data_IF_476031895701
#
_entry.id   IF_476031895701
#
_cell.length_a   1.000
_cell.length_b   1.000
_cell.length_c   1.000
_cell.angle_alpha   90.00
_cell.angle_beta   90.00
_cell.angle_gamma   90.00
#
_symmetry.space_group_name_H-M   'P 1'
#
loop_
_entity.id
_entity.type
_entity.pdbx_description
1 polymer ?
#
# COMPACT_ATOMS: atom_id res chain seq x y z
N UNK A 1 8.53 4.56 3.73
CA UNK A 1 9.43 4.63 5.00
C UNK A 1 9.94 5.96 5.05
N UNK A 2 9.92 6.51 6.04
CA UNK A 2 10.74 8.04 6.29
C UNK A 2 12.41 7.38 6.31
N UNK A 3 12.82 8.76 5.67
CA UNK A 3 14.15 8.62 5.94
C UNK A 3 14.56 9.04 7.07
N UNK A 4 15.56 8.73 7.43
CA UNK A 4 16.46 8.66 9.01
C UNK A 4 16.45 10.49 9.30
N UNK A 5 16.58 11.20 8.52
CA UNK A 5 16.16 12.69 8.89
C UNK A 5 14.67 13.04 9.27
N UNK A 6 13.76 12.61 8.40
CA UNK A 6 12.47 12.60 8.65
C UNK A 6 11.97 12.06 10.01
N UNK A 7 12.63 10.92 10.28
CA UNK A 7 12.32 10.08 11.20
C UNK A 7 12.75 11.02 12.92
N UNK A 8 14.01 11.50 12.97
CA UNK A 8 14.81 11.98 13.85
C UNK A 8 13.97 13.74 14.02
N UNK A 9 13.11 14.16 12.22
CA UNK A 9 12.41 15.50 12.58
C UNK A 9 11.01 15.21 13.39
N UNK A 10 10.53 14.04 13.13
CA UNK A 10 9.44 13.22 13.61
C UNK A 10 9.47 13.35 14.97
N UNK A 11 10.50 12.81 15.64
CA UNK A 11 10.77 12.67 17.52
C UNK A 11 10.77 13.46 17.85
N UNK A 12 12.07 14.62 17.21
CA UNK A 12 12.40 15.71 17.94
C UNK A 12 10.74 16.62 17.90
N UNK A 13 9.64 16.61 17.15
CA UNK A 13 8.47 17.56 17.17
C UNK A 13 7.65 16.27 17.99
N UNK A 14 7.67 15.50 18.37
CA UNK A 14 6.95 14.29 19.08
C UNK A 14 7.74 14.85 21.00
N UNK A 15 9.02 14.92 21.13
CA UNK A 15 9.54 15.08 22.64
C UNK A 15 8.85 16.81 22.51
N UNK A 16 9.04 17.84 21.56
CA UNK A 16 8.78 19.31 21.77
C UNK A 16 7.11 19.27 22.19
N UNK A 17 6.57 18.57 21.55
CA UNK A 17 5.14 18.85 21.75
C UNK A 17 4.60 17.89 23.15
N UNK A 18 5.32 17.32 23.86
CA UNK A 18 4.82 16.43 24.74
C UNK A 18 4.35 15.30 24.75
N UNK A 19 3.55 14.68 23.35
CA UNK A 19 2.59 14.04 22.95
C UNK A 19 2.70 13.48 21.29
N UNK A 20 2.02 12.36 21.71
CA UNK A 20 2.01 11.73 20.14
C UNK A 20 0.21 12.35 19.68
N UNK A 21 0.25 13.34 18.63
CA UNK A 21 -0.84 14.13 18.46
C UNK A 21 -1.84 13.26 17.75
N UNK A 22 -1.44 12.39 16.84
CA UNK A 22 -2.23 11.46 15.91
C UNK A 22 -2.03 10.46 16.83
N UNK A 23 -3.45 9.18 16.70
CA UNK A 23 -3.49 8.23 17.13
C UNK A 23 -2.87 7.25 16.13
N UNK A 24 -2.21 6.48 16.88
CA UNK A 24 -1.99 4.72 16.09
C UNK A 24 -2.93 3.94 15.74
N UNK A 25 -3.50 3.72 14.68
CA UNK A 25 -4.15 3.34 14.01
C UNK A 25 -4.21 1.42 13.51
N UNK A 26 -4.84 0.57 14.34
CA UNK A 26 -4.97 -0.48 14.70
C UNK A 26 -5.96 -1.47 14.34
N UNK A 27 -5.80 -2.43 13.76
CA UNK A 27 -6.56 -3.11 13.14
C UNK A 27 -6.56 -4.73 13.38
N UNK A 28 -7.33 -5.85 14.52
CA UNK A 28 -7.32 -7.11 15.15
C UNK A 28 -5.48 -7.18 15.61
N UNK A 29 -5.27 -6.13 15.94
CA UNK A 29 -3.99 -5.93 17.27
C UNK A 29 -2.64 -5.77 16.02
N UNK A 30 -3.09 -5.72 14.54
CA UNK A 30 -1.95 -5.03 13.46
C UNK A 30 -2.05 -3.55 13.54
N UNK A 31 -0.53 -2.85 13.89
CA UNK A 31 -0.68 -1.29 13.32
C UNK A 31 -1.01 -1.80 11.50
N UNK A 32 -1.71 -0.42 11.37
CA UNK A 32 -1.97 0.01 9.65
C UNK A 32 -1.88 1.24 9.68
N UNK A 33 -1.36 2.12 10.54
CA UNK A 33 -1.24 2.83 10.37
C UNK A 33 -0.50 3.61 11.70
N UNK A 34 0.83 4.52 11.46
CA UNK A 34 1.38 4.87 12.37
C UNK A 34 2.75 4.30 13.21
N UNK A 35 3.10 3.36 12.46
CA UNK A 35 4.30 2.52 12.76
C UNK A 35 5.55 3.24 13.13
N UNK A 36 5.67 4.35 12.55
CA UNK A 36 7.28 5.54 13.07
C UNK A 36 6.60 6.07 14.43
N UNK A 37 5.02 6.66 14.45
CA UNK A 37 5.45 7.53 15.76
C UNK A 37 5.07 5.97 17.03
N UNK A 38 4.47 4.56 16.62
CA UNK A 38 4.64 3.61 18.03
C UNK A 38 6.32 3.26 17.80
N UNK A 39 7.17 3.62 16.88
CA UNK A 39 8.72 3.03 17.48
C UNK A 39 9.45 4.28 18.35
N UNK A 40 8.58 5.39 18.59
CA UNK A 40 8.98 6.78 19.06
C UNK A 40 8.93 6.90 20.37
N UNK A 41 7.18 6.28 20.32
CA UNK A 41 6.67 5.88 21.69
C UNK A 41 7.15 4.69 22.70
N UNK A 42 8.02 3.40 22.05
CA UNK A 42 8.51 2.88 22.65
C UNK A 42 9.95 2.98 23.03
N UNK A 43 10.26 4.03 22.38
CA UNK A 43 11.95 4.49 22.66
C UNK A 43 11.49 5.82 24.16
N UNK A 44 10.16 5.91 24.15
CA UNK A 44 10.22 7.25 24.78
C UNK A 44 8.69 7.21 25.48
N UNK A 45 9.09 5.96 26.48
CA UNK A 45 7.59 5.25 27.50
C UNK A 45 6.48 6.42 28.28
N UNK A 46 7.37 7.61 28.36
CA UNK A 46 6.80 8.76 29.13
C UNK A 46 5.87 9.97 27.92
N UNK A 47 5.77 9.75 26.71
CA UNK A 47 5.10 10.24 25.79
C UNK A 47 3.96 9.64 25.43
N UNK A 48 2.64 10.18 26.18
CA UNK A 48 1.75 9.54 25.81
C UNK A 48 1.28 9.76 24.26
N UNK A 49 0.14 8.42 24.21
CA UNK A 49 -0.01 8.44 22.64
C UNK A 49 -1.46 7.72 22.69
N UNK A 50 -2.33 7.85 22.02
CA UNK A 50 -3.63 7.56 21.75
C UNK A 50 -3.71 5.83 20.58
N UNK A 51 -4.32 4.94 20.93
CA UNK A 51 -4.80 3.96 19.80
C UNK A 51 -6.18 3.92 19.20
N UNK A 52 -6.49 3.68 17.96
CA UNK A 52 -7.60 4.05 17.11
C UNK A 52 -7.92 2.53 16.83
N UNK A 53 -8.77 2.20 16.97
CA UNK A 53 -9.10 0.24 16.62
C UNK A 53 -10.04 0.86 15.62
N UNK A 54 -9.95 0.43 14.47
CA UNK A 54 -10.23 0.30 13.23
C UNK A 54 -11.05 -1.13 12.76
N UNK A 55 -11.95 -1.45 12.28
CA UNK A 55 -12.93 -2.39 11.52
C UNK A 55 -12.78 -2.81 10.17
N UNK A 56 -11.88 -3.30 9.61
CA UNK A 56 -11.97 -3.74 8.47
C UNK A 56 -12.70 -5.35 8.23
N UNK A 57 -13.40 -5.50 7.31
CA UNK A 57 -14.33 -6.65 7.00
C UNK A 57 -13.25 -7.58 6.49
N UNK A 58 -11.84 -7.27 5.98
CA UNK A 58 -11.02 -8.48 5.70
C UNK A 58 -9.91 -7.25 5.29
N UNK A 59 -8.74 -8.20 5.44
CA UNK A 59 -7.09 -7.71 5.35
C UNK A 59 -7.19 -7.00 3.43
N UNK A 60 -7.88 -7.61 2.76
CA UNK A 60 -7.97 -6.05 1.27
C UNK A 60 -8.82 -4.96 1.65
N UNK A 61 -9.70 -5.15 2.35
CA UNK A 61 -10.23 -3.96 2.67
C UNK A 61 -9.22 -3.14 3.59
N UNK A 62 -8.41 -3.56 4.25
CA UNK A 62 -7.47 -2.89 5.07
C UNK A 62 -5.82 -2.82 4.43
N UNK A 63 -5.90 -2.90 3.39
CA UNK A 63 -4.87 -2.70 2.37
C UNK A 63 -5.60 -1.52 1.22
N UNK A 64 -6.85 -1.51 0.82
CA UNK A 64 -7.07 -0.54 0.09
C UNK A 64 -7.29 0.38 0.95
N UNK A 65 -7.84 0.69 2.31
CA UNK A 65 -7.45 1.46 3.41
C UNK A 65 -5.92 2.58 3.19
N UNK A 66 -5.05 1.36 3.40
CA UNK A 66 -3.61 1.50 3.76
C UNK A 66 -2.91 2.44 2.11
N UNK A 67 -3.58 1.56 1.38
CA UNK A 67 -2.91 2.40 0.10
C UNK A 67 -3.38 3.91 -0.46
N UNK A 68 -4.70 4.17 0.07
CA UNK A 68 -5.72 5.28 -0.50
C UNK A 68 -4.96 6.33 0.70
N UNK A 69 -4.78 6.15 2.08
CA UNK A 69 -3.94 7.06 3.02
C UNK A 69 -2.87 7.36 2.71
N UNK A 70 -2.08 6.31 2.15
CA UNK A 70 -0.97 6.64 2.17
C UNK A 70 0.09 7.59 0.68
N UNK A 71 -1.29 7.38 -0.40
CA UNK A 71 -1.26 8.36 -1.53
C UNK A 71 -1.82 9.61 -0.80
N UNK A 72 -2.68 9.77 -0.12
CA UNK A 72 -3.00 11.34 -0.25
C UNK A 72 -1.44 12.04 0.52
N UNK A 73 -0.70 11.43 0.77
CA UNK A 73 1.06 11.96 1.40
C UNK A 73 1.03 12.78 0.46
N UNK A 74 1.86 13.65 0.18
CA UNK A 74 2.69 15.02 -0.80
C UNK A 74 3.84 14.51 -0.94
N UNK A 75 4.72 13.92 -0.03
CA UNK A 75 6.26 13.15 -0.79
C UNK A 75 6.95 12.51 -1.06
N UNK A 76 5.41 11.39 -1.83
CA UNK A 76 5.84 9.98 -2.47
C UNK A 76 6.84 10.36 -3.40
N UNK A 77 7.56 9.86 -3.73
CA UNK A 77 8.24 9.62 -4.79
C UNK A 77 7.30 8.80 -6.47
N UNK A 78 8.03 9.27 -7.42
CA UNK A 78 6.87 8.22 -8.73
C UNK A 78 6.65 6.72 -8.58
N UNK A 79 7.82 5.96 -8.13
CA UNK A 79 7.83 4.62 -7.56
C UNK A 79 6.90 4.31 -6.24
N UNK A 80 6.57 5.12 -5.58
CA UNK A 80 6.33 4.40 -4.28
C UNK A 80 4.51 4.99 -4.91
N UNK A 81 4.39 5.52 -5.39
CA UNK A 81 3.31 5.88 -6.33
C UNK A 81 2.71 5.12 -6.90
N UNK A 82 3.53 4.74 -8.05
CA UNK A 82 3.21 3.60 -8.89
C UNK A 82 2.92 2.61 -8.37
N UNK A 83 4.05 2.12 -7.18
CA UNK A 83 3.82 1.27 -6.34
C UNK A 83 2.58 0.77 -5.50
N UNK A 84 1.78 1.52 -4.89
CA UNK A 84 0.79 2.05 -4.21
C UNK A 84 -0.24 1.52 -4.62
N UNK A 85 -0.49 2.50 -5.76
CA UNK A 85 -1.87 2.23 -6.94
C UNK A 85 -1.91 0.86 -7.70
N UNK A 86 -0.80 0.03 -7.77
CA UNK A 86 -0.94 -1.57 -7.66
C UNK A 86 -1.17 -2.19 -7.27
N UNK A 87 -0.99 -1.70 -6.04
CA UNK A 87 -1.33 -2.77 -4.62
C UNK A 87 -2.71 -2.66 -4.24
N UNK A 88 -3.46 -1.31 -4.57
CA UNK A 88 -4.32 -0.77 -4.13
C UNK A 88 -5.25 -1.82 -5.48
N UNK A 89 -5.32 -1.93 -6.63
CA UNK A 89 -5.82 -2.36 -7.57
C UNK A 89 -5.51 -4.06 -7.71
N UNK A 90 -4.38 -4.16 -7.30
CA UNK A 90 -4.43 -5.66 -6.59
C UNK A 90 -5.25 -6.56 -5.35
N UNK A 91 -5.27 -5.63 -4.39
CA UNK A 91 -6.33 -5.69 -3.49
C UNK A 91 -7.67 -5.66 -3.89
N UNK A 92 -8.24 -4.70 -4.67
CA UNK A 92 -9.64 -4.45 -4.75
C UNK A 92 -10.29 -5.48 -5.88
N UNK A 93 -9.00 -6.18 -6.63
CA UNK A 93 -9.55 -7.47 -7.16
C UNK A 93 -9.72 -8.61 -6.28
N UNK A 94 -9.32 -8.74 -5.46
CA UNK A 94 -9.41 -9.62 -4.61
C UNK A 94 -10.38 -9.48 -3.71
N UNK A 95 -10.74 -8.47 -3.42
CA UNK A 95 -11.77 -8.02 -2.11
C UNK A 95 -13.06 -8.14 -3.38
N UNK A 96 -13.54 -8.04 -4.51
CA UNK A 96 -14.17 -8.27 -5.19
C UNK A 96 -14.52 -9.42 -5.95
N UNK A 97 -13.74 -10.29 -5.77
CA UNK A 97 -13.71 -11.63 -6.83
C UNK A 97 -12.41 -12.82 -5.95
N UNK A 98 -11.92 -12.39 -4.80
CA UNK A 98 -11.15 -13.84 -4.85
C UNK A 98 -11.96 -14.23 -3.11
N UNK A 99 -12.49 -15.43 -3.37
CA UNK A 99 -12.66 -16.23 -2.58
C UNK A 99 -13.77 -17.18 -3.45
N UNK A 100 -14.53 -17.30 -4.48
CA UNK A 100 -15.36 -18.06 -4.92
C UNK A 100 -15.01 -19.23 -5.17
N UNK A 101 -14.33 -20.07 -4.57
CA UNK A 101 -14.37 -21.25 -4.54
C UNK A 101 -14.95 -21.97 -2.92
N UNK A 102 -15.55 -21.51 -3.11
CA UNK A 102 -16.92 -22.65 -2.01
C UNK A 102 -18.19 -22.41 -2.78
N UNK A 103 -18.99 -23.09 -3.68
CA UNK A 103 -19.99 -23.44 -3.77
C UNK A 103 -20.85 -22.28 -4.85
N UNK A 104 -20.84 -22.08 -6.04
CA UNK A 104 -22.05 -21.89 -6.63
C UNK A 104 -21.71 -22.48 -8.04
N UNK A 105 -22.74 -23.02 -8.72
CA UNK A 105 -23.08 -23.43 -10.00
C UNK A 105 -22.81 -22.49 -11.15
N UNK A 106 -22.24 -22.77 -12.20
CA UNK A 106 -21.82 -22.46 -13.71
C UNK A 106 -22.96 -21.63 -13.72
N UNK A 107 -23.18 -20.20 -13.61
CA UNK A 107 -23.79 -19.23 -14.75
C UNK A 107 -22.90 -18.69 -15.52
N UNK A 108 -23.83 -19.29 -16.54
CA UNK A 108 -22.98 -18.98 -18.14
C UNK A 108 -23.08 -17.32 -18.05
N UNK A 109 -21.77 -16.47 -18.04
CA UNK A 109 -22.05 -15.15 -18.00
C UNK A 109 -20.23 -14.75 -18.29
N UNK A 110 -19.83 -14.80 -19.55
CA UNK A 110 -18.40 -14.58 -19.82
C UNK A 110 -18.17 -12.88 -19.89
N UNK A 111 -19.09 -12.42 -19.47
CA UNK A 111 -18.78 -10.69 -19.91
C UNK A 111 -19.04 -10.19 -18.76
N UNK A 112 -19.51 -10.47 -17.12
CA UNK A 112 -19.68 -9.67 -15.99
C UNK A 112 -18.60 -9.52 -15.30
N UNK A 113 -17.54 -10.50 -15.33
CA UNK A 113 -16.12 -10.52 -14.65
C UNK A 113 -15.13 -9.51 -15.62
N UNK A 114 -15.40 -9.39 -17.08
CA UNK A 114 -14.70 -7.81 -17.60
C UNK A 114 -14.62 -6.73 -17.39
N UNK A 115 -16.39 -6.55 -17.11
CA UNK A 115 -16.49 -5.13 -17.11
C UNK A 115 -16.33 -5.06 -15.54
N UNK A 116 -16.33 -5.78 -14.88
CA UNK A 116 -16.11 -5.10 -13.23
C UNK A 116 -14.82 -4.77 -12.91
N UNK A 117 -13.53 -5.70 -13.51
CA UNK A 117 -12.18 -5.16 -13.56
C UNK A 117 -12.04 -4.32 -14.33
N UNK A 118 -12.68 -3.95 -15.47
CA UNK A 118 -12.29 -2.21 -16.45
C UNK A 118 -12.88 -1.35 -15.56
N UNK A 119 -14.19 -1.25 -14.68
CA UNK A 119 -14.47 -0.35 -13.93
C UNK A 119 -13.92 0.13 -12.94
N UNK A 120 -13.55 -1.04 -11.74
CA UNK A 120 -12.20 -0.53 -10.98
C UNK A 120 -11.01 0.16 -11.38
N UNK A 121 -10.40 -0.72 -12.47
CA UNK A 121 -9.08 0.03 -13.12
C UNK A 121 -9.36 1.65 -13.62
N UNK A 122 -10.57 1.79 -14.31
CA UNK A 122 -10.22 3.13 -14.41
C UNK A 122 -11.14 3.95 -13.65
N UNK A 123 -11.85 3.82 -12.55
CA UNK A 123 -12.03 4.57 -10.87
C UNK A 123 -10.90 4.85 -10.12
N UNK A 124 -9.62 3.73 -10.26
CA UNK A 124 -8.60 3.91 -9.24
C UNK A 124 -7.66 4.86 -10.48
N UNK A 125 -7.96 4.91 -11.67
CA UNK A 125 -6.78 5.92 -12.81
C UNK A 125 -7.63 7.37 -12.37
N UNK A 126 -9.12 7.63 -12.55
CA UNK A 126 -9.61 8.83 -12.17
C UNK A 126 -9.28 9.59 -10.70
N UNK A 127 -9.04 8.42 -9.67
CA UNK A 127 -8.70 8.73 -8.27
C UNK A 127 -7.60 9.48 -7.55
N UNK A 128 -6.79 8.67 -8.81
CA UNK A 128 -5.42 9.50 -8.81
C UNK A 128 -4.32 9.92 -10.08
N UNK A 129 -5.60 10.29 -11.08
CA UNK A 129 -5.50 12.02 -11.61
C UNK A 129 -4.18 11.24 -13.18
N UNK A 130 -4.56 9.56 -13.31
CA UNK A 130 -3.68 8.26 -13.84
C UNK A 130 -4.56 8.31 -14.98
N UNK A 131 -3.60 7.48 -16.34
CA UNK A 131 -4.67 6.86 -17.43
C UNK A 131 -4.70 5.77 -17.03
N UNK A 132 -5.79 4.58 -17.56
CA UNK A 132 -6.32 3.20 -16.68
C UNK A 132 -4.96 2.02 -17.63
N UNK A 133 -4.00 2.00 -18.06
CA UNK A 133 -2.90 1.90 -19.00
C UNK A 133 -2.12 1.76 -17.80
N UNK A 134 -2.02 3.28 -17.02
CA UNK A 134 -0.71 3.06 -16.14
C UNK A 134 -1.10 2.49 -14.76
N UNK A 135 -2.26 2.11 -14.73
CA UNK A 135 -3.07 1.54 -13.66
C UNK A 135 -2.32 -0.46 -13.93
N UNK A 136 -2.53 -0.98 -14.90
CA UNK A 136 -2.05 -1.94 -15.50
C UNK A 136 -0.93 -1.87 -14.99
N UNK A 137 -0.02 -1.53 -15.68
CA UNK A 137 1.55 -0.94 -15.62
C UNK A 137 1.80 -1.23 -13.98
N UNK A 138 1.19 -0.43 -13.25
CA UNK A 138 1.51 -0.25 -11.62
C UNK A 138 0.94 -1.44 -11.17
N UNK A 139 0.09 -2.43 -11.16
CA UNK A 139 0.02 -3.88 -11.03
C UNK A 139 0.96 -4.46 -11.35
N UNK A 140 1.96 -4.61 -12.56
CA UNK A 140 2.89 -5.66 -12.53
C UNK A 140 4.04 -5.06 -12.17
N UNK A 141 4.46 -3.63 -11.83
CA UNK A 141 5.52 -3.08 -11.07
C UNK A 141 5.55 -3.38 -9.59
N UNK A 142 3.91 -3.43 -9.20
CA UNK A 142 4.31 -3.74 -7.42
C UNK A 142 4.22 -5.56 -7.07
N UNK A 143 3.63 -6.08 -8.21
CA UNK A 143 4.44 -7.17 -8.12
C UNK A 143 5.60 -8.13 -8.28
N UNK A 144 6.70 -7.13 -9.33
CA UNK A 144 7.70 -7.36 -9.44
C UNK A 144 8.56 -6.81 -8.24
N UNK A 145 8.51 -6.01 -8.07
CA UNK A 145 8.79 -5.50 -6.35
C UNK A 145 8.66 -6.37 -5.22
N UNK A 146 7.63 -7.16 -4.92
CA UNK A 146 7.30 -7.97 -4.17
C UNK A 146 7.77 -9.04 -4.65
N UNK A 147 8.11 -9.72 -5.69
CA UNK A 147 8.36 -11.13 -6.35
C UNK A 147 10.38 -10.43 -5.85
N UNK A 148 10.88 -9.47 -6.18
CA UNK A 148 12.56 -9.09 -5.95
C UNK A 148 12.47 -9.13 -4.24
N UNK A 149 11.44 -8.27 -3.40
CA UNK A 149 12.06 -8.53 -2.08
C UNK A 149 11.86 -9.76 -1.79
N UNK A 150 11.10 -10.79 -1.91
CA UNK A 150 11.04 -11.95 -1.96
C UNK A 150 12.13 -12.79 -1.47
N UNK A 151 12.94 -12.45 -3.34
CA UNK A 151 14.22 -13.13 -3.81
C UNK A 151 15.75 -12.38 -2.25
N UNK A 152 15.75 -11.21 -2.52
CA UNK A 152 16.37 -10.49 -2.17
C UNK A 152 15.93 -9.13 -1.16
N UNK A 153 15.61 -9.26 0.16
CA UNK A 153 14.82 -8.67 1.30
C UNK A 153 16.12 -7.38 0.81
N UNK A 154 15.28 -6.19 1.50
CA UNK A 154 15.59 -4.70 1.09
C UNK A 154 15.76 -4.29 -0.34
N UNK A 155 15.56 -4.99 -1.58
CA UNK A 155 15.24 -4.85 -2.27
C UNK A 155 14.07 -3.53 -3.17
N UNK A 156 13.07 -3.53 -1.96
CA UNK A 156 11.84 -2.66 -2.30
C UNK A 156 12.24 -1.43 -1.90
N UNK A 157 12.78 -1.39 -0.82
CA UNK A 157 13.00 0.08 -0.58
C UNK A 157 13.96 0.81 -1.76
N UNK A 158 15.40 -0.16 -1.84
CA UNK A 158 16.09 0.31 -2.93
C UNK A 158 15.15 0.42 -4.08
N UNK A 159 14.22 0.39 -4.34
CA UNK A 159 13.36 0.45 -5.82
C UNK A 159 12.49 2.01 -5.22
N UNK A 160 12.05 1.92 -4.22
CA UNK A 160 10.82 2.73 -3.90
C UNK A 160 11.21 4.45 -3.79
N UNK A 161 12.88 3.90 -3.17
CA UNK A 161 13.39 5.26 -2.88
C UNK A 161 14.25 5.99 -4.06
N UNK A 162 14.36 5.15 -5.30
CA UNK A 162 14.70 5.48 -6.64
C UNK A 162 16.36 5.25 -6.37
N UNK A 163 17.22 4.08 -5.87
CA UNK A 163 18.31 3.76 -5.53
C UNK A 163 18.63 3.12 -6.71
N UNK A 164 17.96 2.24 -6.97
CA UNK A 164 17.81 1.36 -8.10
C UNK A 164 16.80 1.05 -8.61
N UNK A 165 16.70 1.42 -10.32
CA UNK A 165 15.81 1.19 -10.95
C UNK A 165 15.26 -0.09 -11.57
N UNK A 166 14.35 0.19 -11.61
CA UNK A 166 13.97 -1.54 -12.04
C UNK A 166 14.13 -1.66 -14.05
N UNK A 167 14.82 -2.73 -13.93
CA UNK A 167 15.14 -3.12 -15.51
C UNK A 167 13.94 -3.53 -15.83
N UNK A 168 13.86 -3.14 -17.29
CA UNK A 168 13.01 -3.17 -17.56
C UNK A 168 12.92 -5.09 -18.34
N UNK A 169 12.83 -5.92 -17.94
CA UNK A 169 12.91 -7.30 -18.82
C UNK A 169 12.17 -7.95 -19.53
N UNK A 170 12.45 -7.05 -20.58
CA UNK A 170 11.52 -7.42 -21.98
C UNK A 170 12.65 -7.68 -23.02
N UNK A 171 14.15 -8.71 -22.55
CA UNK A 171 14.55 -9.33 -23.64
C UNK A 171 15.43 -10.12 -22.32
N UNK A 172 14.70 -11.60 -22.24
CA UNK A 172 15.81 -12.71 -21.88
C UNK A 172 15.34 -13.97 -22.94
N UNK A 173 14.99 -13.99 -24.15
CA UNK A 173 14.79 -14.90 -24.87
C UNK A 173 16.22 -15.63 -24.89
N UNK A 174 16.39 -16.55 -24.39
CA UNK A 174 16.85 -18.33 -24.62
C UNK A 174 16.21 -18.87 -25.62
#
# INVERSE_FOLDING_TARGET
>A
PLTFEELNQLEANILRDGRIINPIIVWEGLIVDGHNRFIIAKKHPEIPFTVHETEFANRYEAIIWICKNQLGRRNLTPEQKKYLIGKQYEAEKLNHGGDQKSNLKKSTGQNGQSIDKRWTRQRIADENGVNDSFVKRAEQFSKGVDAAEKAVPGTRQKVLTGEVKPVSYTHLTL
#
